data_IF_641467034770
#
_entry.id   IF_641467034770
#
_cell.length_a   1.000
_cell.length_b   1.000
_cell.length_c   1.000
_cell.angle_alpha   90.00
_cell.angle_beta   90.00
_cell.angle_gamma   90.00
#
_symmetry.space_group_name_H-M   'P 1'
#
loop_
_entity.id
_entity.type
_entity.pdbx_description
1 polymer ?
#
# COMPACT_ATOMS: atom_id res chain seq x y z
N UNK A 1 41.49 50.71 -47.16
CA UNK A 1 40.41 49.77 -46.79
C UNK A 1 41.52 48.44 -46.19
N UNK A 2 42.35 48.10 -46.06
CA UNK A 2 42.87 46.94 -46.02
C UNK A 2 43.32 47.01 -44.41
N UNK A 3 43.65 48.63 -44.01
CA UNK A 3 43.63 48.12 -42.18
C UNK A 3 42.71 48.26 -41.46
N UNK A 4 41.34 49.14 -41.59
CA UNK A 4 39.82 48.32 -41.38
C UNK A 4 39.18 47.10 -41.39
N UNK A 5 39.79 46.30 -42.21
CA UNK A 5 39.79 44.96 -42.82
C UNK A 5 40.07 44.09 -41.28
N UNK A 6 41.17 44.44 -40.98
CA UNK A 6 42.49 43.45 -40.09
C UNK A 6 41.91 43.83 -38.50
N UNK A 7 41.23 45.43 -38.38
CA UNK A 7 41.11 45.39 -37.12
C UNK A 7 39.66 44.69 -36.99
N UNK A 8 38.74 44.75 -37.57
CA UNK A 8 37.65 43.57 -37.55
C UNK A 8 37.57 42.28 -37.41
N UNK A 9 38.61 41.75 -38.35
CA UNK A 9 39.01 40.41 -37.75
C UNK A 9 39.21 40.22 -36.79
N UNK A 10 40.44 41.00 -36.28
CA UNK A 10 40.51 40.81 -34.92
C UNK A 10 39.88 41.37 -33.60
N UNK A 11 38.89 41.84 -33.84
CA UNK A 11 37.98 41.97 -32.88
C UNK A 11 36.86 40.74 -32.50
N UNK A 12 36.80 40.16 -34.23
CA UNK A 12 35.64 39.23 -33.87
C UNK A 12 36.51 37.85 -33.72
N UNK A 13 37.93 38.06 -33.40
CA UNK A 13 38.63 36.63 -32.72
C UNK A 13 38.90 36.70 -30.90
N UNK A 14 38.74 38.16 -30.84
CA UNK A 14 39.11 38.37 -28.80
C UNK A 14 37.43 38.12 -28.66
N UNK A 15 36.74 38.35 -29.76
CA UNK A 15 34.49 37.76 -28.82
C UNK A 15 34.73 36.69 -29.12
N UNK A 16 34.82 35.54 -30.18
CA UNK A 16 34.69 33.97 -29.90
C UNK A 16 35.77 33.46 -28.64
N UNK A 17 36.79 34.12 -28.35
CA UNK A 17 37.42 33.40 -26.91
C UNK A 17 36.67 33.76 -26.00
N UNK A 18 36.09 35.18 -25.49
CA UNK A 18 35.30 35.35 -24.51
C UNK A 18 34.24 34.22 -24.42
N UNK A 19 33.84 33.97 -25.11
CA UNK A 19 32.59 33.06 -24.83
C UNK A 19 32.58 31.30 -24.71
N UNK A 20 33.91 31.26 -24.17
CA UNK A 20 34.64 30.09 -23.58
C UNK A 20 34.41 29.95 -21.96
N UNK A 21 33.49 30.57 -21.44
CA UNK A 21 33.22 29.65 -19.94
C UNK A 21 32.04 30.08 -19.49
N UNK A 22 31.23 29.22 -20.26
CA UNK A 22 29.86 28.57 -19.48
C UNK A 22 30.11 27.05 -18.86
N UNK A 23 30.23 26.88 -17.71
CA UNK A 23 30.38 25.64 -17.38
C UNK A 23 29.08 24.74 -17.10
N UNK A 24 28.38 23.97 -17.82
CA UNK A 24 27.31 23.08 -17.82
C UNK A 24 27.86 22.53 -16.35
N UNK A 25 27.27 22.83 -15.19
CA UNK A 25 27.66 22.06 -13.88
C UNK A 25 27.11 22.80 -12.96
N UNK A 26 25.76 23.73 -12.99
CA UNK A 26 25.07 23.83 -12.29
C UNK A 26 23.91 23.44 -12.38
N UNK A 27 23.89 22.07 -11.49
CA UNK A 27 22.23 21.15 -11.44
C UNK A 27 21.60 22.17 -11.15
N UNK A 28 20.64 23.10 -11.62
CA UNK A 28 19.07 24.52 -11.20
C UNK A 28 18.92 23.32 -9.62
N UNK A 29 19.26 23.95 -8.54
CA UNK A 29 19.28 23.36 -7.27
C UNK A 29 17.22 23.82 -7.13
N UNK A 30 17.21 24.51 -8.08
CA UNK A 30 15.45 24.87 -8.29
C UNK A 30 14.11 23.96 -8.41
N UNK A 31 14.72 22.36 -8.54
CA UNK A 31 13.97 21.17 -8.62
C UNK A 31 14.00 19.83 -8.14
N UNK A 32 14.86 20.43 -6.76
CA UNK A 32 15.20 19.23 -5.78
C UNK A 32 14.28 19.74 -4.47
N UNK A 33 13.34 18.76 -4.43
CA UNK A 33 12.42 18.78 -3.41
C UNK A 33 13.40 17.86 -2.29
N UNK A 34 13.31 18.40 -0.74
CA UNK A 34 14.31 17.56 0.50
C UNK A 34 13.71 16.06 0.56
N UNK A 35 14.44 15.23 0.80
CA UNK A 35 13.56 14.18 1.13
C UNK A 35 12.81 14.21 2.36
N UNK A 36 11.67 13.93 2.10
CA UNK A 36 10.86 13.59 3.25
C UNK A 36 10.61 12.58 3.69
N UNK A 37 10.09 12.26 5.55
CA UNK A 37 9.23 11.22 5.24
C UNK A 37 7.76 11.31 5.03
N UNK A 38 7.72 9.88 3.83
CA UNK A 38 6.64 9.70 3.32
C UNK A 38 5.30 10.35 4.41
N UNK A 39 4.02 11.01 4.15
CA UNK A 39 3.09 11.22 5.11
C UNK A 39 2.26 10.17 5.21
N UNK A 40 1.75 8.98 6.18
CA UNK A 40 0.61 8.17 6.44
C UNK A 40 -0.41 8.15 5.78
N UNK A 41 -1.16 7.87 5.23
CA UNK A 41 -2.09 7.92 4.57
C UNK A 41 -3.40 7.32 5.62
N UNK A 42 -4.76 7.51 5.22
CA UNK A 42 -5.53 7.73 6.72
C UNK A 42 -5.73 5.89 6.26
N UNK A 43 -5.58 4.63 5.86
CA UNK A 43 -4.95 3.56 6.27
C UNK A 43 -4.08 2.70 7.01
N UNK A 44 -2.73 4.11 6.49
CA UNK A 44 -1.82 3.68 7.12
C UNK A 44 -1.85 4.10 8.97
N UNK A 45 -2.71 5.27 8.90
CA UNK A 45 -2.82 6.11 10.76
C UNK A 45 -4.02 4.50 11.45
N UNK A 46 -4.86 4.17 10.23
CA UNK A 46 -5.91 3.49 11.25
C UNK A 46 -5.09 1.83 11.26
N UNK A 47 -3.95 1.23 10.81
CA UNK A 47 -3.23 0.51 10.85
C UNK A 47 -2.39 0.72 12.29
N UNK A 48 -1.77 2.06 12.15
CA UNK A 48 -0.95 2.40 13.41
C UNK A 48 -1.34 2.34 14.38
N UNK A 49 -2.99 2.99 14.73
CA UNK A 49 -3.60 3.32 15.43
C UNK A 49 -4.16 1.91 16.08
N UNK A 50 -4.56 1.19 15.64
CA UNK A 50 -5.42 -0.43 16.18
C UNK A 50 -4.75 -0.70 17.36
N UNK A 51 -5.83 -1.44 18.65
CA UNK A 51 -5.29 -1.11 20.17
C UNK A 51 -4.73 -2.79 20.10
N UNK A 52 -4.52 -2.93 20.93
CA UNK A 52 -2.95 -3.85 21.50
C UNK A 52 -3.86 -5.18 21.49
N UNK A 53 -3.36 -5.95 20.82
CA UNK A 53 -3.48 -7.96 21.00
C UNK A 53 -3.76 -8.22 22.35
N UNK A 54 -4.06 -9.56 23.18
CA UNK A 54 -3.96 -10.03 24.16
C UNK A 54 -2.67 -10.32 24.13
N UNK A 55 -2.08 -10.72 23.06
CA UNK A 55 -0.56 -11.53 23.11
C UNK A 55 0.04 -11.34 21.58
N UNK A 56 1.28 -10.44 21.64
CA UNK A 56 1.71 -10.15 20.48
C UNK A 56 2.48 -11.61 19.53
N UNK A 57 1.82 -11.51 18.05
CA UNK A 57 2.06 -12.81 17.56
C UNK A 57 3.05 -12.95 16.34
N UNK A 58 3.89 -14.15 16.78
CA UNK A 58 4.72 -14.16 16.02
C UNK A 58 4.44 -15.09 14.44
N UNK A 59 5.04 -13.88 13.40
CA UNK A 59 4.77 -14.60 12.14
C UNK A 59 5.95 -14.48 11.27
N UNK A 60 5.91 -14.78 10.28
CA UNK A 60 6.96 -14.74 8.88
C UNK A 60 6.47 -14.50 7.62
N UNK A 61 7.22 -13.68 7.06
CA UNK A 61 7.29 -13.64 5.62
C UNK A 61 8.13 -14.22 4.48
N UNK A 62 7.95 -15.09 4.07
CA UNK A 62 9.31 -15.26 2.62
C UNK A 62 9.31 -14.73 1.53
N UNK A 63 8.07 -14.08 1.06
CA UNK A 63 8.05 -13.24 -0.35
C UNK A 63 6.91 -12.82 -0.36
N UNK A 64 6.72 -11.49 -0.88
CA UNK A 64 5.50 -10.88 -1.21
C UNK A 64 5.88 -10.56 -3.05
N UNK A 65 5.68 -11.48 -3.87
CA UNK A 65 6.33 -11.03 -5.52
C UNK A 65 4.89 -10.27 -5.63
N UNK A 66 5.14 -9.74 -6.97
CA UNK A 66 4.28 -9.38 -8.06
C UNK A 66 4.00 -10.26 -9.27
N UNK A 67 2.79 -10.55 -9.17
CA UNK A 67 1.98 -11.50 -9.81
C UNK A 67 0.95 -11.29 -10.33
N UNK A 68 1.46 -9.93 -11.21
CA UNK A 68 0.22 -9.28 -12.40
C UNK A 68 0.99 -9.48 -13.65
N UNK A 69 2.26 -9.56 -13.67
CA UNK A 69 3.11 -9.50 -14.77
C UNK A 69 3.12 -8.20 -15.57
N UNK A 70 2.48 -7.17 -15.15
CA UNK A 70 1.92 -6.39 -15.78
C UNK A 70 3.19 -5.43 -15.77
N UNK A 71 3.67 -4.33 -17.65
CA UNK A 71 4.60 -3.62 -16.99
C UNK A 71 4.00 -2.13 -17.29
N UNK A 72 4.58 -1.20 -17.08
CA UNK A 72 3.73 0.00 -17.55
C UNK A 72 3.01 0.40 -19.04
N UNK A 73 1.74 0.72 -18.63
CA UNK A 73 1.22 1.30 -19.49
C UNK A 73 1.36 2.05 -20.72
N UNK A 74 1.67 1.82 -21.75
CA UNK A 74 2.49 2.98 -22.89
C UNK A 74 1.72 3.09 -23.84
N UNK A 75 1.03 4.19 -24.13
CA UNK A 75 0.05 3.82 -26.00
C UNK A 75 0.75 3.76 -27.29
N UNK A 76 2.62 4.04 -27.17
CA UNK A 76 3.27 4.26 -28.52
C UNK A 76 3.81 3.18 -28.64
N UNK A 77 4.84 2.84 -27.36
CA UNK A 77 6.05 2.02 -27.25
C UNK A 77 5.83 0.89 -26.21
N UNK A 78 6.62 -0.62 -26.73
CA UNK A 78 6.42 -1.56 -25.77
C UNK A 78 7.48 -1.46 -24.37
N UNK A 79 7.15 -0.70 -23.39
CA UNK A 79 8.13 -0.61 -22.23
C UNK A 79 7.82 -1.77 -21.57
N UNK A 80 9.32 -1.92 -20.58
CA UNK A 80 9.69 -3.29 -20.14
C UNK A 80 9.77 -2.96 -18.81
N UNK A 81 9.73 -1.55 -18.36
CA UNK A 81 9.59 -1.17 -16.66
C UNK A 81 7.99 -1.87 -16.32
N UNK A 82 8.09 -2.40 -15.04
CA UNK A 82 7.36 -3.22 -14.15
C UNK A 82 6.07 -2.21 -13.98
N UNK A 83 4.88 -2.52 -13.84
CA UNK A 83 3.69 -1.47 -14.05
C UNK A 83 3.82 -1.12 -12.01
N UNK A 84 3.62 -2.17 -11.49
CA UNK A 84 4.37 -2.70 -9.66
C UNK A 84 5.63 -2.88 -9.22
N UNK A 85 5.72 -2.18 -8.17
CA UNK A 85 7.17 -2.76 -7.21
C UNK A 85 7.04 -3.63 -7.16
N UNK A 86 8.34 -4.36 -7.25
CA UNK A 86 9.52 -5.71 -6.88
C UNK A 86 9.26 -5.64 -5.18
N UNK A 87 9.06 -4.52 -5.05
CA UNK A 87 10.42 -4.23 -3.26
C UNK A 87 8.71 -4.67 -2.46
N UNK A 88 7.74 -5.51 -2.72
CA UNK A 88 6.41 -5.47 -2.15
C UNK A 88 6.67 -6.66 -0.33
N UNK A 89 7.77 -7.76 -0.37
CA UNK A 89 8.29 -8.16 0.33
C UNK A 89 8.78 -6.83 1.65
N UNK A 90 9.27 -5.85 1.35
CA UNK A 90 9.37 -4.73 2.11
C UNK A 90 8.19 -4.32 2.64
N UNK A 91 7.21 -3.61 1.80
CA UNK A 91 6.13 -3.15 1.93
C UNK A 91 5.35 -3.75 3.29
N UNK A 92 5.05 -4.52 3.14
CA UNK A 92 4.44 -5.65 4.03
C UNK A 92 4.69 -6.21 5.67
N UNK A 93 6.65 -6.33 5.60
CA UNK A 93 6.92 -6.18 7.06
C UNK A 93 6.93 -5.48 7.66
N UNK A 94 6.92 -4.35 6.64
CA UNK A 94 7.10 -2.86 7.51
C UNK A 94 5.33 -2.25 7.66
N UNK A 95 4.16 -3.02 7.50
CA UNK A 95 2.75 -2.90 7.73
C UNK A 95 2.79 -3.86 8.97
N UNK A 96 2.95 -4.70 8.56
CA UNK A 96 3.16 -5.73 10.11
C UNK A 96 3.89 -4.86 11.27
N UNK A 97 5.05 -4.61 10.91
CA UNK A 97 5.69 -4.04 11.92
C UNK A 97 5.30 -2.95 12.37
N UNK A 98 4.36 -1.71 11.73
CA UNK A 98 3.74 -0.47 12.15
C UNK A 98 2.24 -0.68 13.03
N UNK A 99 1.50 -2.16 12.46
CA UNK A 99 0.65 -2.44 13.31
C UNK A 99 0.38 -2.33 14.61
N UNK A 100 -0.49 -1.45 15.31
CA UNK A 100 -1.02 -1.57 16.47
C UNK A 100 0.49 -0.48 17.24
N UNK A 101 0.80 0.59 16.67
CA UNK A 101 2.92 0.85 17.20
C UNK A 101 3.87 -0.09 17.32
N UNK A 102 3.40 -1.48 16.61
CA UNK A 102 4.10 -2.52 16.70
C UNK A 102 3.78 -3.28 17.83
N UNK A 103 2.84 -3.89 18.20
CA UNK A 103 1.98 -4.20 19.16
C UNK A 103 1.59 -5.79 18.78
N UNK A 104 0.98 -5.16 17.42
CA UNK A 104 0.53 -6.91 17.08
C UNK A 104 1.43 -7.91 16.45
N UNK A 105 2.83 -7.75 15.83
CA UNK A 105 3.07 -8.78 15.15
C UNK A 105 4.59 -8.72 15.54
N UNK A 106 5.42 -9.74 15.43
CA UNK A 106 6.97 -10.12 16.09
C UNK A 106 7.12 -11.06 14.49
N UNK A 107 7.93 -9.90 13.65
CA UNK A 107 7.60 -10.27 12.74
C UNK A 107 9.58 -10.91 12.48
N UNK A 108 9.71 -12.01 12.45
CA UNK A 108 10.68 -12.92 12.02
C UNK A 108 11.06 -13.00 10.65
N UNK A 109 12.75 -12.87 10.65
CA UNK A 109 13.15 -12.66 9.04
C UNK A 109 13.39 -14.21 8.36
N UNK A 110 12.86 -14.10 7.21
CA UNK A 110 12.88 -15.25 6.63
C UNK A 110 12.78 -14.95 4.86
N UNK A 111 12.92 -13.59 4.55
CA UNK A 111 13.39 -13.01 3.00
C UNK A 111 14.89 -13.03 3.21
N UNK A 112 15.28 -12.74 4.14
CA UNK A 112 16.69 -12.76 4.32
C UNK A 112 17.57 -13.54 5.05
N UNK A 113 16.99 -14.99 5.03
CA UNK A 113 17.45 -15.65 5.93
C UNK A 113 19.18 -16.44 5.75
N UNK A 114 19.46 -16.99 4.54
CA UNK A 114 20.62 -17.02 3.88
C UNK A 114 21.61 -15.98 4.55
N UNK A 115 21.20 -14.81 4.63
CA UNK A 115 22.38 -14.32 5.05
C UNK A 115 22.58 -13.80 6.75
N UNK A 116 21.65 -14.13 7.54
CA UNK A 116 21.08 -14.21 9.00
C UNK A 116 22.04 -15.78 9.05
N UNK A 117 21.64 -17.21 7.89
CA UNK A 117 22.65 -18.20 8.44
C UNK A 117 24.20 -17.76 8.44
N UNK A 118 24.37 -17.10 7.26
CA UNK A 118 26.15 -16.96 7.38
C UNK A 118 26.68 -16.12 8.18
N UNK A 119 26.07 -15.02 8.93
CA UNK A 119 26.37 -14.60 9.96
C UNK A 119 26.64 -15.18 10.84
N UNK A 120 25.57 -15.47 11.55
CA UNK A 120 25.48 -16.84 12.54
C UNK A 120 26.29 -18.26 12.54
N UNK A 121 26.55 -18.35 11.28
CA UNK A 121 28.18 -19.29 10.77
C UNK A 121 29.39 -18.22 11.00
N UNK A 122 29.30 -17.42 10.87
CA UNK A 122 30.64 -16.41 11.32
C UNK A 122 30.89 -16.55 12.79
N UNK A 123 30.00 -15.90 13.46
CA UNK A 123 29.87 -16.09 14.91
C UNK A 123 29.82 -16.86 15.70
N UNK A 124 29.69 -18.38 15.16
CA UNK A 124 30.11 -19.32 15.48
C UNK A 124 31.41 -19.73 15.42
N UNK A 125 31.89 -19.59 14.22
CA UNK A 125 33.57 -19.93 13.95
C UNK A 125 34.14 -18.66 14.73
N UNK A 126 34.63 -17.64 15.00
CA UNK A 126 34.82 -16.94 15.52
C UNK A 126 34.75 -17.23 17.29
N UNK A 127 34.16 -17.55 17.50
CA UNK A 127 33.62 -18.07 19.09
C UNK A 127 34.90 -19.59 19.65
N UNK A 128 34.50 -20.46 18.06
CA UNK A 128 35.43 -21.96 18.67
C UNK A 128 36.80 -21.08 18.38
N UNK A 129 37.11 -20.61 17.47
CA UNK A 129 38.75 -20.19 17.47
C UNK A 129 39.12 -19.47 18.56
N UNK A 130 38.64 -18.10 19.62
CA UNK A 130 39.28 -17.89 20.35
C UNK A 130 38.63 -18.02 21.74
N UNK A 131 37.45 -18.46 22.31
CA UNK A 131 36.85 -18.99 23.41
C UNK A 131 36.79 -20.64 23.70
N UNK A 132 37.94 -21.45 22.56
CA UNK A 132 37.23 -22.71 22.66
C UNK A 132 36.21 -23.45 23.46
N UNK A 133 36.88 -23.74 24.05
CA UNK A 133 36.28 -25.18 25.39
C UNK A 133 35.01 -23.98 26.43
N UNK A 134 35.32 -23.03 26.39
CA UNK A 134 34.67 -21.48 26.96
C UNK A 134 33.08 -20.98 25.78
N UNK A 135 33.42 -21.41 24.15
CA UNK A 135 32.47 -20.96 23.62
C UNK A 135 30.88 -21.35 23.20
N UNK A 136 29.93 -20.18 24.18
CA UNK A 136 28.56 -20.51 24.36
C UNK A 136 27.66 -20.54 22.63
N UNK A 137 27.08 -21.59 22.54
CA UNK A 137 26.19 -21.49 21.57
C UNK A 137 25.18 -20.76 21.21
N UNK A 138 24.85 -20.14 20.21
CA UNK A 138 24.02 -19.17 20.16
C UNK A 138 22.45 -19.77 20.47
N UNK A 139 22.11 -18.56 21.13
CA UNK A 139 20.44 -19.08 20.80
C UNK A 139 19.77 -19.22 20.07
N UNK A 140 18.48 -20.21 19.74
CA UNK A 140 18.18 -20.74 18.69
C UNK A 140 17.30 -19.57 18.02
N UNK A 141 17.00 -19.71 16.66
CA UNK A 141 16.17 -18.39 16.05
C UNK A 141 15.08 -18.23 16.44
N UNK A 142 14.03 -17.65 16.24
CA UNK A 142 12.66 -17.37 16.95
C UNK A 142 12.08 -18.14 15.74
N UNK A 143 10.87 -19.34 16.20
CA UNK A 143 9.85 -19.60 15.63
C UNK A 143 8.76 -18.49 15.30
N UNK A 144 8.23 -18.47 14.22
CA UNK A 144 7.01 -18.27 13.61
C UNK A 144 5.59 -19.37 13.96
N UNK A 145 4.91 -18.91 14.46
CA UNK A 145 3.73 -19.64 14.62
C UNK A 145 3.17 -19.43 13.22
N UNK A 146 3.19 -18.47 11.88
CA UNK A 146 1.81 -18.45 11.44
C UNK A 146 3.17 -18.01 10.40
N UNK A 147 2.45 -18.58 9.06
CA UNK A 147 2.98 -17.22 8.00
C UNK A 147 2.23 -16.88 7.69
N UNK A 148 2.74 -15.83 6.55
CA UNK A 148 2.29 -14.76 6.41
C UNK A 148 2.67 -14.78 4.63
N UNK A 149 1.71 -15.22 3.81
CA UNK A 149 1.95 -15.28 2.23
C UNK A 149 1.20 -14.14 1.33
N UNK A 150 1.54 -13.76 0.33
CA UNK A 150 0.31 -13.29 -0.20
C UNK A 150 1.46 -12.39 -1.62
N UNK A 151 0.98 -11.35 -2.51
CA UNK A 151 1.49 -10.53 -3.91
C UNK A 151 0.48 -9.63 -4.02
N UNK A 152 1.04 -9.08 -4.92
CA UNK A 152 0.36 -8.31 -5.88
C UNK A 152 -0.17 -8.89 -6.64
N UNK A 153 -1.77 -8.91 -6.86
CA UNK A 153 -2.52 -10.15 -7.82
C UNK A 153 -2.76 -9.59 -8.76
N UNK A 154 -3.66 -8.44 -8.80
CA UNK A 154 -4.37 -7.89 -10.06
C UNK A 154 -3.14 -6.45 -10.35
N UNK A 155 -3.08 -5.75 -11.33
CA UNK A 155 -3.10 -4.45 -11.78
C UNK A 155 -3.50 -3.78 -12.93
N UNK A 156 -4.82 -3.43 -12.89
CA UNK A 156 -5.72 -2.44 -14.08
C UNK A 156 -5.41 -1.03 -14.10
N UNK A 157 -5.04 -0.76 -15.30
CA UNK A 157 -5.31 0.75 -16.51
C UNK A 157 -5.79 0.70 -17.26
N UNK A 158 -7.17 1.79 -16.68
CA UNK A 158 -8.27 1.67 -17.99
C UNK A 158 -8.33 3.17 -17.82
N UNK A 159 -8.35 3.84 -19.29
CA UNK A 159 -9.36 5.11 -19.49
C UNK A 159 -11.02 4.76 -19.49
N UNK A 160 -11.64 5.54 -18.86
CA UNK A 160 -13.02 5.63 -18.90
C UNK A 160 -13.51 7.35 -18.99
N UNK A 161 -15.03 7.24 -19.28
CA UNK A 161 -15.58 8.31 -19.78
C UNK A 161 -17.10 8.26 -18.72
N UNK A 162 -17.43 9.67 -18.65
CA UNK A 162 -18.69 9.67 -17.88
C UNK A 162 -18.88 8.21 -16.64
N UNK A 163 -20.35 7.96 -16.53
CA UNK A 163 -21.07 7.23 -15.09
C UNK A 163 -20.41 7.47 -13.55
N UNK A 164 -20.58 6.53 -13.09
CA UNK A 164 -20.58 7.14 -11.29
C UNK A 164 -18.97 7.62 -10.88
N UNK A 165 -17.93 7.30 -12.11
CA UNK A 165 -16.95 8.04 -11.77
C UNK A 165 -16.54 9.09 -12.06
N UNK A 166 -17.33 9.98 -13.10
CA UNK A 166 -17.29 11.35 -13.25
C UNK A 166 -17.52 12.27 -12.66
N UNK A 167 -19.20 11.27 -11.82
CA UNK A 167 -20.23 12.30 -10.82
C UNK A 167 -19.01 12.43 -9.68
N UNK A 168 -18.17 11.30 -9.07
CA UNK A 168 -17.24 11.07 -8.21
C UNK A 168 -15.72 12.04 -8.08
N UNK A 169 -15.72 12.70 -9.47
CA UNK A 169 -14.54 13.52 -9.70
C UNK A 169 -15.54 14.86 -9.73
N UNK A 170 -16.37 14.67 -10.15
CA UNK A 170 -16.90 16.85 -10.39
C UNK A 170 -16.50 16.58 -11.64
N UNK A 171 -16.47 15.80 -12.57
CA UNK A 171 -16.32 16.39 -13.80
C UNK A 171 -17.22 16.04 -15.25
N UNK A 172 -17.49 16.70 -16.06
CA UNK A 172 -18.41 16.66 -17.02
C UNK A 172 -18.72 15.34 -17.46
N UNK A 173 -20.15 14.54 -17.76
CA UNK A 173 -19.83 13.17 -18.66
C UNK A 173 -19.02 12.52 -19.52
N UNK A 174 -18.74 13.91 -20.37
CA UNK A 174 -17.83 13.30 -22.39
C UNK A 174 -16.13 13.94 -21.19
N UNK A 175 -15.62 14.10 -20.02
CA UNK A 175 -14.53 13.92 -19.74
C UNK A 175 -14.04 12.41 -19.33
N UNK A 176 -12.56 12.36 -20.12
CA UNK A 176 -11.93 10.76 -20.34
C UNK A 176 -11.16 10.95 -18.67
N UNK A 177 -11.34 9.93 -18.41
CA UNK A 177 -10.45 9.92 -16.91
C UNK A 177 -9.69 8.55 -16.55
N UNK A 178 -8.71 8.24 -16.41
CA UNK A 178 -7.97 7.00 -15.78
C UNK A 178 -7.88 6.80 -14.94
N UNK A 179 -8.46 5.36 -14.71
CA UNK A 179 -8.80 4.17 -13.12
C UNK A 179 -7.49 3.47 -13.36
N UNK A 180 -7.02 3.06 -12.15
CA UNK A 180 -5.90 2.49 -12.46
C UNK A 180 -6.29 1.55 -10.82
N UNK A 181 -6.11 0.74 -11.08
CA UNK A 181 -6.65 -0.60 -9.63
C UNK A 181 -5.35 -1.43 -9.23
N UNK A 182 -5.16 -1.75 -8.27
CA UNK A 182 -3.52 -2.45 -7.57
C UNK A 182 -4.70 -3.47 -6.70
N UNK A 183 -4.96 -4.47 -6.69
CA UNK A 183 -4.99 -5.76 -6.12
C UNK A 183 -4.41 -6.60 -5.17
N UNK A 184 -4.12 -6.85 -3.86
CA UNK A 184 -3.56 -7.63 -3.22
C UNK A 184 -4.13 -8.63 -2.79
N UNK A 185 -3.49 -9.67 -2.64
CA UNK A 185 -3.68 -10.84 -2.10
C UNK A 185 -3.04 -11.30 -0.83
N UNK A 186 -2.97 -11.31 0.34
CA UNK A 186 -2.57 -12.17 1.43
C UNK A 186 -3.70 -13.19 2.42
N UNK A 187 -2.34 -13.82 2.90
CA UNK A 187 -3.24 -15.47 3.29
C UNK A 187 -2.24 -15.32 4.66
N UNK A 188 -3.07 -16.37 5.79
CA UNK A 188 -2.07 -16.70 6.67
C UNK A 188 -2.44 -18.35 6.89
N UNK A 189 -1.11 -18.65 7.11
CA UNK A 189 -1.18 -20.35 7.43
C UNK A 189 -0.21 -20.70 8.65
N UNK A 190 -1.05 -21.73 9.30
CA UNK A 190 -0.44 -22.39 10.34
C UNK A 190 0.65 -23.00 10.15
N UNK A 191 2.01 -23.39 10.73
CA UNK A 191 2.92 -23.71 10.57
C UNK A 191 2.83 -25.07 10.95
N UNK A 192 2.00 -24.91 12.09
CA UNK A 192 1.58 -26.74 12.88
C UNK A 192 1.11 -27.73 11.98
N UNK A 193 0.18 -26.99 11.04
CA UNK A 193 -0.93 -27.87 10.69
C UNK A 193 -0.87 -27.90 9.16
N UNK A 194 -0.22 -26.76 8.67
CA UNK A 194 -0.43 -26.33 6.93
C UNK A 194 -1.66 -25.78 6.61
N UNK A 195 -2.67 -25.71 7.62
CA UNK A 195 -3.95 -24.52 7.23
C UNK A 195 -4.42 -23.48 6.62
N UNK A 196 -4.35 -23.17 5.54
CA UNK A 196 -4.92 -21.33 5.40
C UNK A 196 -6.11 -21.02 6.72
N UNK A 197 -5.74 -20.30 7.39
CA UNK A 197 -6.47 -19.89 8.17
C UNK A 197 -7.63 -18.85 7.77
N UNK A 198 -6.84 -17.98 6.81
CA UNK A 198 -7.53 -16.59 6.53
C UNK A 198 -7.09 -16.46 5.27
N UNK A 199 -8.00 -15.61 3.87
CA UNK A 199 -7.35 -15.54 2.74
C UNK A 199 -8.50 -13.91 2.45
N UNK A 200 -7.55 -13.16 2.56
CA UNK A 200 -8.07 -11.95 2.26
C UNK A 200 -7.69 -11.16 0.53
N UNK A 201 -8.47 -10.62 0.40
CA UNK A 201 -7.93 -9.53 -0.96
C UNK A 201 -8.73 -8.02 -0.82
N UNK A 202 -7.67 -7.49 -1.62
CA UNK A 202 -7.93 -5.83 -0.52
C UNK A 202 -7.61 -5.15 -2.07
N UNK A 203 -8.77 -4.14 -2.60
CA UNK A 203 -8.06 -3.00 -3.75
C UNK A 203 -8.35 -1.65 -3.69
N UNK A 204 -7.40 -0.98 -4.16
CA UNK A 204 -7.04 0.18 -3.71
C UNK A 204 -7.26 0.67 -5.53
N UNK A 205 -7.87 1.90 -5.69
CA UNK A 205 -8.52 2.34 -7.27
C UNK A 205 -7.83 4.10 -6.61
N UNK A 206 -7.45 4.28 -7.84
CA UNK A 206 -7.08 6.07 -7.91
C UNK A 206 -7.32 5.89 -9.20
N UNK A 207 -8.24 7.44 -9.07
CA UNK A 207 -8.79 8.28 -10.54
C UNK A 207 -7.82 8.81 -10.81
N UNK A 208 -7.51 9.74 -11.91
CA UNK A 208 -6.85 10.40 -12.37
C UNK A 208 -7.73 11.30 -13.70
N UNK A 209 -7.60 12.26 -13.59
CA UNK A 209 -8.36 13.03 -14.43
C UNK A 209 -6.71 14.48 -15.13
N UNK A 210 -7.06 14.33 -16.44
CA UNK A 210 -6.04 15.50 -17.05
C UNK A 210 -6.83 16.55 -17.12
N UNK A 211 -6.32 17.98 -16.85
CA UNK A 211 -6.69 19.22 -17.07
C UNK A 211 -6.02 20.17 -17.91
N UNK A 212 -6.47 20.52 -18.74
CA UNK A 212 -5.99 21.05 -19.85
C UNK A 212 -4.68 22.21 -19.40
N UNK A 213 -3.75 21.73 -20.00
CA UNK A 213 -2.47 22.19 -19.76
C UNK A 213 -1.74 21.62 -18.36
N UNK A 214 -1.13 20.16 -18.72
CA UNK A 214 -0.03 19.45 -17.75
C UNK A 214 -0.44 19.38 -16.53
N UNK A 215 -1.70 19.32 -16.22
CA UNK A 215 -2.29 19.62 -14.64
C UNK A 215 -3.00 18.09 -14.90
N UNK A 216 -3.44 17.51 -13.45
CA UNK A 216 -4.01 16.25 -13.29
C UNK A 216 -4.52 16.10 -11.85
N UNK A 217 -6.10 16.37 -11.75
CA UNK A 217 -6.92 15.99 -10.70
C UNK A 217 -6.77 14.60 -10.32
N UNK A 218 -6.43 13.99 -9.03
CA UNK A 218 -6.37 12.82 -8.76
C UNK A 218 -7.47 12.46 -7.43
N UNK A 219 -8.46 11.42 -7.39
CA UNK A 219 -9.26 11.00 -6.27
C UNK A 219 -8.97 9.49 -6.42
N UNK A 220 -8.21 9.79 -5.11
CA UNK A 220 -8.06 8.14 -4.40
C UNK A 220 -9.27 7.50 -3.82
N UNK A 221 -9.83 6.18 -4.08
CA UNK A 221 -10.72 5.57 -3.63
C UNK A 221 -10.34 4.76 -2.38
N UNK A 222 -10.32 5.14 -1.45
CA UNK A 222 -10.66 4.02 -0.13
C UNK A 222 -11.77 3.92 0.67
N UNK A 223 -11.84 2.98 0.92
CA UNK A 223 -13.43 2.67 1.42
C UNK A 223 -13.38 3.09 2.97
N UNK A 224 -11.97 3.62 3.27
CA UNK A 224 -11.73 3.84 5.16
C UNK A 224 -12.24 5.25 4.67
N UNK A 225 -13.58 6.02 4.81
CA UNK A 225 -14.08 6.71 5.19
C UNK A 225 -13.21 8.61 4.92
N UNK A 226 -12.75 8.45 4.06
CA UNK A 226 -11.89 9.69 3.95
C UNK A 226 -11.39 10.16 2.61
N UNK A 227 -12.62 11.14 1.57
CA UNK A 227 -12.17 11.68 0.45
C UNK A 227 -10.79 12.03 0.77
N UNK A 228 -10.07 11.64 0.21
CA UNK A 228 -8.61 12.34 0.07
C UNK A 228 -8.53 13.39 -1.27
N UNK A 229 -9.44 14.16 -1.09
CA UNK A 229 -9.48 15.10 -2.73
C UNK A 229 -8.04 15.81 -2.55
N UNK A 230 -7.15 16.03 -3.69
CA UNK A 230 -5.84 16.45 -3.35
C UNK A 230 -6.14 17.21 -5.09
N UNK A 231 -5.64 18.39 -4.95
CA UNK A 231 -5.08 19.34 -6.09
C UNK A 231 -3.89 18.67 -6.76
N UNK A 232 -3.37 18.24 -7.35
CA UNK A 232 -1.96 18.42 -8.17
C UNK A 232 -0.93 16.78 -7.74
N UNK A 233 -0.10 16.28 -8.59
CA UNK A 233 0.50 15.15 -8.73
C UNK A 233 -0.09 13.77 -8.47
N UNK A 234 0.32 13.01 -9.35
CA UNK A 234 0.11 11.59 -9.95
C UNK A 234 0.67 10.99 -8.59
N UNK A 235 -0.60 10.04 -7.61
CA UNK A 235 -0.24 9.42 -6.91
C UNK A 235 0.54 8.06 -7.47
N UNK A 236 1.41 8.07 -6.77
CA UNK A 236 2.91 7.11 -7.07
C UNK A 236 2.22 5.86 -7.22
N UNK A 237 2.27 4.59 -8.35
CA UNK A 237 1.95 3.20 -8.45
C UNK A 237 1.92 2.83 -6.50
N UNK A 238 3.46 3.23 -6.66
CA UNK A 238 3.88 2.63 -5.40
C UNK A 238 3.46 2.91 -3.87
N UNK A 239 2.57 3.93 -3.77
CA UNK A 239 1.65 4.34 -2.56
C UNK A 239 0.69 3.67 -2.93
N UNK A 240 -0.08 3.21 -4.25
CA UNK A 240 -1.35 2.67 -4.06
C UNK A 240 -1.01 1.06 -3.21
N UNK A 241 -0.01 0.59 -3.90
CA UNK A 241 0.32 -0.67 -3.44
C UNK A 241 1.07 -0.72 -2.13
N UNK A 242 1.12 0.09 -1.41
CA UNK A 242 1.57 0.32 -0.03
C UNK A 242 0.26 0.09 0.80
N UNK A 243 -0.95 1.21 0.23
CA UNK A 243 -2.30 1.29 0.95
C UNK A 243 -2.93 0.04 1.06
N UNK A 244 -2.72 -0.88 -0.38
CA UNK A 244 -3.23 -1.84 -0.29
C UNK A 244 -2.80 -2.87 0.32
N UNK A 245 -1.61 -2.65 0.71
CA UNK A 245 -0.89 -3.96 1.82
C UNK A 245 -1.53 -3.50 3.08
N UNK A 246 -1.37 -2.24 3.63
CA UNK A 246 -1.88 -1.66 5.02
C UNK A 246 -3.29 -2.12 5.25
N UNK A 247 -4.12 -2.04 3.88
CA UNK A 247 -5.68 -2.63 4.42
C UNK A 247 -5.37 -3.96 4.15
N UNK A 248 -4.83 -4.77 3.51
CA UNK A 248 -5.20 -6.20 3.22
C UNK A 248 -4.39 -6.63 4.87
N UNK A 249 -2.98 -6.04 5.50
CA UNK A 249 -2.95 -6.51 7.17
C UNK A 249 -4.20 -6.04 8.41
N UNK A 250 -4.43 -4.88 7.73
CA UNK A 250 -5.37 -4.35 8.76
C UNK A 250 -6.78 -5.44 9.04
N UNK A 251 -7.26 -5.66 7.19
CA UNK A 251 -8.27 -6.70 7.16
C UNK A 251 -7.92 -8.18 7.62
N UNK A 252 -6.55 -8.84 7.77
CA UNK A 252 -6.32 -9.78 8.18
C UNK A 252 -6.62 -9.64 9.88
N UNK A 253 -5.99 -8.72 10.12
CA UNK A 253 -6.45 -8.89 11.55
C UNK A 253 -7.61 -8.88 12.13
N UNK A 254 -8.80 -7.78 11.19
CA UNK A 254 -10.35 -8.01 11.70
C UNK A 254 -10.45 -9.69 11.11
N UNK A 255 -10.27 -10.30 10.05
CA UNK A 255 -10.82 -11.34 10.13
C UNK A 255 -10.19 -12.67 10.90
N UNK A 256 -9.53 -12.41 11.23
CA UNK A 256 -8.20 -13.21 12.26
C UNK A 256 -8.45 -13.27 13.70
N UNK A 257 -9.42 -12.15 14.25
CA UNK A 257 -10.52 -11.71 15.60
C UNK A 257 -11.72 -12.48 15.27
N UNK A 258 -12.30 -12.18 14.16
CA UNK A 258 -13.86 -12.46 13.70
C UNK A 258 -13.71 -14.24 13.79
N UNK A 259 -12.71 -14.79 13.07
CA UNK A 259 -12.39 -16.17 13.34
C UNK A 259 -12.05 -16.56 14.23
N UNK A 260 -11.62 -15.47 15.65
CA UNK A 260 -11.08 -16.26 16.81
C UNK A 260 -9.19 -16.85 17.05
N UNK A 261 -8.73 -16.69 16.05
CA UNK A 261 -7.18 -16.68 16.03
C UNK A 261 -6.72 -15.98 16.76
N UNK A 262 -7.17 -14.54 16.86
CA UNK A 262 -6.34 -14.32 17.88
C UNK A 262 -7.56 -12.88 18.74
N UNK A 263 -7.34 -12.60 19.66
CA UNK A 263 -8.29 -11.61 20.15
C UNK A 263 -7.78 -10.25 21.22
N UNK A 264 -8.46 -9.20 20.82
CA UNK A 264 -7.99 -7.91 21.16
C UNK A 264 -7.68 -7.64 22.62
N UNK A 265 -6.82 -6.63 23.49
CA UNK A 265 -6.86 -6.93 24.52
C UNK A 265 -8.19 -6.45 25.47
N UNK A 266 -8.70 -6.06 24.74
CA UNK A 266 -10.39 -4.92 25.47
C UNK A 266 -11.39 -5.68 24.32
N UNK A 267 -12.44 -6.77 24.75
CA UNK A 267 -13.66 -7.48 24.07
C UNK A 267 -14.70 -6.38 23.56
N UNK A 268 -14.96 -5.24 24.22
CA UNK A 268 -15.67 -4.44 23.63
C UNK A 268 -15.25 -3.70 22.87
N UNK A 269 -13.68 -3.21 22.98
CA UNK A 269 -13.33 -2.64 21.50
C UNK A 269 -12.99 -3.85 20.31
N UNK A 270 -13.03 -4.67 20.82
CA UNK A 270 -12.76 -5.87 19.68
C UNK A 270 -14.19 -5.86 18.54
N UNK A 271 -15.48 -6.40 19.73
CA UNK A 271 -16.75 -6.39 18.73
C UNK A 271 -17.43 -5.13 18.20
N UNK A 272 -16.52 -3.79 18.62
CA UNK A 272 -16.41 -2.24 18.04
C UNK A 272 -16.13 -2.34 16.56
N UNK A 273 -15.05 -2.80 16.38
CA UNK A 273 -13.71 -2.75 15.69
C UNK A 273 -14.19 -3.90 14.53
N UNK A 274 -14.46 -4.57 14.79
CA UNK A 274 -15.06 -6.08 13.83
C UNK A 274 -16.54 -4.86 13.31
N UNK A 275 -17.39 -4.77 14.30
CA UNK A 275 -18.60 -4.75 13.34
C UNK A 275 -18.19 -3.08 12.60
N UNK A 276 -17.65 -2.32 12.65
CA UNK A 276 -16.97 -0.96 12.06
C UNK A 276 -16.36 -1.50 10.73
N UNK A 277 -15.90 -2.45 11.04
CA UNK A 277 -14.94 -3.17 9.33
C UNK A 277 -16.07 -3.74 8.63
N UNK A 278 -16.90 -4.45 9.24
CA UNK A 278 -17.98 -5.56 8.81
C UNK A 278 -19.10 -4.38 7.87
N UNK A 279 -19.12 -3.03 8.44
CA UNK A 279 -19.78 -2.15 7.96
C UNK A 279 -19.69 -1.15 6.53
N UNK A 280 -18.16 -1.10 6.96
CA UNK A 280 -17.63 0.08 6.05
C UNK A 280 -16.55 -0.98 5.19
N UNK A 281 -15.69 -2.02 5.40
CA UNK A 281 -14.37 -2.07 4.62
C UNK A 281 -14.78 -3.56 4.11
N UNK A 282 -15.88 -4.72 4.34
CA UNK A 282 -15.81 -5.36 3.55
C UNK A 282 -17.08 -5.82 3.28
N UNK A 283 -16.75 -5.45 1.42
CA UNK A 283 -18.41 -5.30 0.81
C UNK A 283 -19.48 -6.38 1.04
N UNK A 284 -20.79 -6.13 1.18
CA UNK A 284 -21.33 -6.94 1.17
C UNK A 284 -21.20 -7.01 -0.62
N UNK A 285 -22.13 -8.06 -1.31
CA UNK A 285 -21.86 -8.31 -2.84
C UNK A 285 -23.17 -6.83 -3.12
N UNK A 286 -23.15 -6.15 -4.15
CA UNK A 286 -24.34 -5.20 -4.66
C UNK A 286 -25.48 -6.09 -4.95
N UNK A 287 -25.44 -7.43 -5.08
CA UNK A 287 -26.83 -8.00 -5.56
C UNK A 287 -27.53 -8.27 -4.31
N UNK A 288 -27.57 -8.42 -2.78
CA UNK A 288 -27.68 -8.65 -1.45
C UNK A 288 -28.59 -7.73 -0.59
N UNK A 289 -28.46 -6.07 -1.27
CA UNK A 289 -29.53 -4.90 -1.04
C UNK A 289 -30.42 -4.99 -2.03
N UNK A 290 -31.55 -5.42 -1.64
CA UNK A 290 -32.46 -4.99 -2.28
C UNK A 290 -32.58 -3.49 -2.75
N UNK A 291 -32.60 -3.15 -3.78
CA UNK A 291 -32.69 -1.10 -4.38
C UNK A 291 -33.98 -1.34 -3.72
N UNK A 292 -34.41 -0.94 -2.04
CA UNK A 292 -35.46 -0.64 -1.35
C UNK A 292 -35.46 0.35 -2.07
N UNK A 293 -36.89 1.28 -2.73
CA UNK A 293 -37.41 2.22 -3.19
C UNK A 293 -37.70 2.94 -1.75
N UNK A 294 -38.07 4.22 -1.85
CA UNK A 294 -38.09 5.38 -0.45
C UNK A 294 -39.23 4.35 0.47
N UNK A 295 -40.44 4.22 -0.62
CA UNK A 295 -41.58 3.58 0.10
C UNK A 295 -41.33 2.08 0.98
N UNK A 296 -40.20 1.34 0.22
CA UNK A 296 -40.29 0.18 0.64
C UNK A 296 -38.92 0.17 1.73
N UNK A 297 -38.36 1.24 2.37
CA UNK A 297 -37.44 1.46 2.93
C UNK A 297 -38.49 1.92 4.12
N UNK A 298 -39.23 2.64 4.04
CA UNK A 298 -40.11 3.13 5.10
C UNK A 298 -41.16 2.07 5.54
N UNK A 299 -41.16 1.00 4.84
CA UNK A 299 -42.39 -0.30 5.19
C UNK A 299 -41.56 -1.25 5.85
N UNK A 300 -40.50 -1.20 5.67
CA UNK A 300 -38.83 -2.01 6.42
C UNK A 300 -38.85 -1.32 7.51
N UNK A 301 -38.98 -0.40 7.67
CA UNK A 301 -38.47 0.35 9.04
C UNK A 301 -40.02 0.33 10.21
N UNK A 302 -41.01 0.36 9.35
CA UNK A 302 -42.14 0.20 10.48
C UNK A 302 -42.62 -1.59 10.66
N UNK A 303 -41.99 -2.30 10.10
CA UNK A 303 -41.88 -3.85 10.44
C UNK A 303 -41.18 -3.98 11.76
N UNK A 304 -40.10 -3.49 11.67
CA UNK A 304 -39.30 -3.57 13.03
C UNK A 304 -39.34 -2.82 13.71
N UNK A 305 -40.64 -2.14 14.01
CA UNK A 305 -41.19 -1.41 15.16
C UNK A 305 -42.52 -1.77 15.33
N UNK A 306 -42.83 -3.08 15.20
CA UNK A 306 -44.00 -3.13 15.51
C UNK A 306 -43.23 -4.07 16.75
N UNK A 307 -43.94 -4.07 18.02
CA UNK A 307 -43.35 -4.87 19.48
C UNK A 307 -44.04 -6.58 19.62
N UNK A 308 -43.54 -6.97 18.99
CA UNK A 308 -43.59 -8.37 19.39
C UNK A 308 -43.64 -8.96 20.65
N UNK A 309 -44.71 -8.61 21.41
CA UNK A 309 -45.29 -8.99 22.59
C UNK A 309 -46.28 -8.84 22.48
N UNK A 310 -47.29 -9.73 22.61
CA UNK A 310 -48.78 -10.03 23.28
C UNK A 310 -49.22 -11.02 23.77
N UNK A 311 -49.16 -11.68 25.33
CA UNK A 311 -49.28 -12.97 25.46
C UNK A 311 -50.47 -13.32 25.02
N UNK A 312 -50.57 -14.21 24.14
CA UNK A 312 -51.98 -15.00 24.14
C UNK A 312 -52.38 -15.52 25.15
N UNK A 313 -53.47 -15.37 26.05
CA UNK A 313 -54.87 -15.85 27.07
C UNK A 313 -55.38 -17.17 26.58
#
# INVERSE_FOLDING_TARGET
>A
MTRYFRSIIGLAAVAVLLAGCSRPGHRDAFFEEPPVVTPPSPTAVNLETLPPPQQKIDVAIYQFPDLTGKNEPNDNVAVFSRAVTQGGAGLAIDALKRAGGGTWFRVVERNGLNNLLQERQLVRATRQEFDRDRAKPLPPMRFAGLLIEGGIVAFDANYMTGGIGANYLGIGADTKFRRDMVTVGLRVASVQSGEVLTSITTTKTVYSVSLQGNTYKYVALDKLLQIEAGITRSEPTQLAVRQAIDLAVYSTIMEGARQKLWRFADPVMEAKLIRDYLDRDKPQPAFMKPYLTKEERIEAEQVDRSPEWAPRS
#
